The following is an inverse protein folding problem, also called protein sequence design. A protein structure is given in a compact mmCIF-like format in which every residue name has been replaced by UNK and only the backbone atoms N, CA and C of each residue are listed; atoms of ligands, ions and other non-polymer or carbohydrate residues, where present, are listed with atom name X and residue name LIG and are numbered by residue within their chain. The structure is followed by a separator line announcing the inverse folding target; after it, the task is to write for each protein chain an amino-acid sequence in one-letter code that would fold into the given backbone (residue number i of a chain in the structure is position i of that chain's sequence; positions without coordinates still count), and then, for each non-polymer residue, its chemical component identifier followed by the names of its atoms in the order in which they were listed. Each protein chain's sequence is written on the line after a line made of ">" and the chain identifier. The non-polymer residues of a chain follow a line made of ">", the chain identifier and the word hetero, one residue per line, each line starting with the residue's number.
data_IF_785814889773
#
_entry.id   IF_785814889773
#
_cell.length_a   1.000
_cell.length_b   1.000
_cell.length_c   1.000
_cell.angle_alpha   90.00
_cell.angle_beta   90.00
_cell.angle_gamma   90.00
#
_symmetry.space_group_name_H-M   'P 1'
#
loop_
_entity.id
_entity.type
_entity.pdbx_description
1 polymer ?
#
# COMPACT_ATOMS: atom_id res chain seq x y z
N UNK A 1 22.71 -13.34 3.83
CA UNK A 1 21.20 -13.78 2.50
C UNK A 1 22.04 -12.83 1.46
N UNK A 2 22.20 -13.69 0.47
CA UNK A 2 23.28 -13.65 -1.20
C UNK A 2 22.54 -12.99 -2.37
N UNK A 3 22.26 -12.31 -2.54
CA UNK A 3 21.10 -11.50 -4.06
C UNK A 3 20.44 -11.86 -4.47
N UNK A 4 18.85 -11.39 -3.90
CA UNK A 4 18.01 -10.75 -4.46
C UNK A 4 17.62 -9.60 -5.02
N UNK A 5 18.00 -8.39 -4.81
CA UNK A 5 18.68 -7.17 -4.55
C UNK A 5 17.43 -5.92 -5.47
N UNK A 6 17.40 -6.37 -6.60
CA UNK A 6 16.71 -5.73 -7.49
C UNK A 6 14.97 -6.62 -7.89
N UNK A 7 15.18 -7.45 -8.85
CA UNK A 7 14.19 -7.95 -8.88
C UNK A 7 13.05 -7.85 -8.10
N UNK A 8 13.03 -8.33 -7.28
CA UNK A 8 12.10 -8.35 -5.78
C UNK A 8 11.87 -7.16 -5.58
N UNK A 9 12.48 -5.59 -5.67
CA UNK A 9 12.19 -4.66 -4.81
C UNK A 9 11.53 -4.10 -6.28
N UNK A 10 11.68 -4.28 -7.47
CA UNK A 10 10.90 -4.28 -8.31
C UNK A 10 9.31 -4.70 -8.23
N UNK A 11 9.23 -5.91 -8.35
CA UNK A 11 8.14 -7.02 -7.92
C UNK A 11 7.17 -6.03 -7.15
N UNK A 12 8.05 -5.64 -5.65
CA UNK A 12 7.43 -5.10 -4.40
C UNK A 12 6.85 -4.07 -5.00
N UNK A 13 7.59 -3.07 -5.83
CA UNK A 13 6.93 -1.72 -6.16
C UNK A 13 5.40 -1.65 -7.06
N UNK A 14 5.91 -2.64 -8.12
CA UNK A 14 4.64 -3.06 -9.22
C UNK A 14 3.84 -3.60 -8.30
N UNK A 15 3.51 -4.32 -7.24
CA UNK A 15 2.37 -4.82 -6.60
C UNK A 15 2.17 -3.74 -5.85
N UNK A 16 2.93 -2.75 -5.21
CA UNK A 16 2.21 -1.60 -4.58
C UNK A 16 1.34 -0.81 -5.16
N UNK A 17 2.08 -0.42 -6.59
CA UNK A 17 1.23 0.02 -7.47
C UNK A 17 0.04 -0.01 -7.70
N UNK A 18 -0.20 -1.42 -8.06
CA UNK A 18 -1.10 -2.01 -8.44
C UNK A 18 -2.36 -2.26 -7.07
N UNK A 19 -2.13 -2.34 -6.29
CA UNK A 19 -2.83 -2.20 -5.06
C UNK A 19 -2.85 -0.76 -4.50
N UNK A 20 -2.49 0.53 -5.10
CA UNK A 20 -2.57 1.85 -4.75
C UNK A 20 -4.14 2.26 -6.11
N UNK A 21 -4.00 1.58 -7.23
CA UNK A 21 -4.76 1.92 -8.52
C UNK A 21 -6.13 0.74 -8.12
N UNK A 22 -5.62 0.10 -7.50
CA UNK A 22 -7.41 -1.05 -7.16
C UNK A 22 -7.78 -0.49 -6.05
N UNK A 23 -6.96 0.37 -5.33
CA UNK A 23 -7.85 1.15 -3.78
C UNK A 23 -8.10 2.76 -4.02
N UNK A 24 -7.93 3.28 -5.15
CA UNK A 24 -8.21 4.47 -6.05
C UNK A 24 -9.62 3.71 -6.67
N UNK A 25 -9.54 2.93 -7.46
CA UNK A 25 -10.64 2.46 -8.27
C UNK A 25 -12.30 2.16 -6.85
N UNK A 26 -11.55 1.07 -5.76
CA UNK A 26 -12.44 0.75 -4.78
C UNK A 26 -13.06 2.04 -3.81
N UNK A 27 -11.98 2.65 -4.04
CA UNK A 27 -12.57 4.35 -3.15
C UNK A 27 -13.85 5.22 -3.85
N UNK A 28 -13.57 4.97 -5.42
CA UNK A 28 -14.52 5.61 -6.00
C UNK A 28 -15.78 5.08 -6.10
N UNK A 29 -15.95 3.72 -6.24
CA UNK A 29 -17.16 2.81 -6.07
C UNK A 29 -17.64 2.87 -4.81
N UNK A 30 -17.10 3.30 -3.54
CA UNK A 30 -17.65 3.45 -1.98
C UNK A 30 -17.82 4.46 -1.80
N UNK A 31 -17.39 5.36 -2.62
CA UNK A 31 -18.00 7.20 -2.83
C UNK A 31 -19.09 7.36 -3.19
N UNK A 32 -19.82 6.40 -4.54
CA UNK A 32 -20.74 6.47 -5.37
C UNK A 32 -21.72 5.67 -4.69
N UNK A 33 -21.46 4.38 -3.72
CA UNK A 33 -22.32 3.91 -3.01
C UNK A 33 -22.71 4.42 -2.04
N UNK A 34 -21.96 4.75 -1.24
CA UNK A 34 -22.43 5.56 0.12
C UNK A 34 -23.16 7.01 0.33
N UNK A 35 -22.80 8.39 -0.97
CA UNK A 35 -22.83 9.48 -0.73
C UNK A 35 -21.69 9.97 0.08
N UNK A 36 -20.65 9.57 0.57
CA UNK A 36 -19.32 10.40 1.38
C UNK A 36 -18.64 10.14 0.73
N UNK A 37 -17.77 11.42 0.70
CA UNK A 37 -16.48 11.31 0.16
C UNK A 37 -15.32 11.29 0.76
N UNK A 38 -15.64 10.73 2.42
CA UNK A 38 -14.47 10.45 3.19
C UNK A 38 -14.33 9.08 3.04
N UNK A 39 -15.16 8.19 2.52
CA UNK A 39 -14.94 6.79 2.27
C UNK A 39 -13.83 6.33 0.95
N UNK A 40 -13.80 7.26 0.06
CA UNK A 40 -12.89 7.07 -0.64
C UNK A 40 -11.72 7.28 -0.60
N UNK A 41 -11.46 7.77 0.31
CA UNK A 41 -9.70 7.44 0.95
C UNK A 41 -9.54 6.34 1.67
N UNK A 42 -10.41 5.21 2.20
CA UNK A 42 -10.37 4.01 3.51
C UNK A 42 -9.20 3.35 2.65
N UNK A 43 -9.68 2.83 1.86
CA UNK A 43 -9.18 1.94 0.76
C UNK A 43 -7.74 2.37 0.93
N UNK A 44 -7.40 3.35 0.10
CA UNK A 44 -5.86 4.15 0.09
C UNK A 44 -5.64 3.97 1.55
N UNK A 45 -5.33 4.29 2.40
CA UNK A 45 -4.96 4.52 3.99
C UNK A 45 -4.89 2.93 4.39
N UNK A 46 -5.91 1.83 3.77
CA UNK A 46 -5.21 0.57 4.19
C UNK A 46 -4.04 -0.22 3.57
N UNK A 47 -4.16 0.35 2.11
CA UNK A 47 -2.95 0.47 1.49
C UNK A 47 -1.58 0.85 2.35
N UNK A 48 -1.24 2.31 2.23
CA UNK A 48 -0.38 3.03 2.97
C UNK A 48 -0.19 1.79 4.23
N UNK A 49 -0.90 1.58 5.26
CA UNK A 49 -1.10 1.16 6.36
C UNK A 49 -0.19 -0.36 6.28
N UNK A 50 -0.72 -0.90 5.47
CA UNK A 50 -0.25 -2.63 5.23
C UNK A 50 1.35 -2.17 4.79
N UNK A 51 1.45 -1.39 3.80
CA UNK A 51 3.08 -0.54 3.31
C UNK A 51 3.73 -0.61 4.47
N UNK A 52 3.81 0.39 5.39
CA UNK A 52 4.02 0.38 6.72
C UNK A 52 4.45 -0.62 7.76
N UNK A 53 3.31 -1.50 7.72
CA UNK A 53 4.06 -2.41 8.46
C UNK A 53 4.89 -3.26 7.58
N UNK A 54 4.32 -3.79 6.40
CA UNK A 54 5.77 -4.43 5.76
C UNK A 54 6.46 -4.17 5.53
N UNK A 55 7.01 -2.45 5.58
CA UNK A 55 8.76 -2.05 6.00
C UNK A 55 8.81 -2.33 6.81
N UNK A 56 8.17 -1.68 8.22
CA UNK A 56 8.64 -2.06 9.46
C UNK A 56 9.65 -3.64 9.92
N UNK A 57 8.30 -4.54 9.57
CA UNK A 57 8.65 -5.94 9.48
C UNK A 57 9.63 -6.16 8.88
N UNK A 58 10.18 -5.55 7.37
CA UNK A 58 11.36 -6.23 6.77
C UNK A 58 12.46 -5.33 7.21
N UNK A 59 12.47 -4.66 8.12
CA UNK A 59 13.50 -3.77 9.28
C UNK A 59 14.68 -2.51 8.14
N UNK A 60 13.39 -2.24 7.37
CA UNK A 60 13.88 -0.99 6.49
C UNK A 60 13.99 0.29 7.48
N UNK A 61 13.29 0.62 8.41
CA UNK A 61 13.10 1.59 9.00
C UNK A 61 13.73 1.25 10.55
N UNK A 62 15.04 1.54 11.28
CA UNK A 62 15.92 1.04 11.80
C UNK A 62 14.40 1.69 13.01
N UNK A 63 14.71 0.81 14.34
CA UNK A 63 13.86 1.62 15.32
C UNK A 63 14.60 2.39 16.08
N UNK A 64 14.11 3.80 15.98
CA UNK A 64 14.59 5.28 16.68
C UNK A 64 15.04 4.91 18.02
N UNK A 65 16.13 4.35 18.67
CA UNK A 65 16.43 4.53 20.09
C UNK A 65 15.80 5.70 20.28
#
# INVERSE_FOLDING_TARGET
>A
MKASSRRNRVFAVLGFLLAAVLAGVAGAYLEEATGQIWVRFLPLVVVVVVAMIAMFRSGLIPPKK
#
